data_IF_822025868584
#
_entry.id   IF_822025868584
#
_cell.length_a   1.000
_cell.length_b   1.000
_cell.length_c   1.000
_cell.angle_alpha   90.00
_cell.angle_beta   90.00
_cell.angle_gamma   90.00
#
_symmetry.space_group_name_H-M   'P 1'
#
loop_
_entity.id
_entity.type
_entity.pdbx_description
1 polymer ?
#
# COMPACT_ATOMS: atom_id res chain seq x y z
N UNK A 1 9.38 18.94 -5.64
CA UNK A 1 9.60 17.47 -6.05
C UNK A 1 10.52 16.75 -5.21
N UNK A 2 11.29 16.59 -4.37
CA UNK A 2 11.69 15.64 -3.62
C UNK A 2 10.66 15.10 -2.40
N UNK A 3 9.69 15.70 -2.10
CA UNK A 3 8.64 15.47 -1.07
C UNK A 3 8.03 14.20 -1.68
N UNK A 4 7.52 14.84 -3.00
CA UNK A 4 6.81 13.94 -3.90
C UNK A 4 7.27 12.73 -4.08
N UNK A 5 9.10 12.30 -4.50
CA UNK A 5 9.14 11.33 -4.66
C UNK A 5 9.57 10.56 -3.07
N UNK A 6 9.19 11.39 -2.29
CA UNK A 6 10.11 10.54 -0.57
C UNK A 6 8.91 9.93 -0.42
N UNK A 7 7.67 10.70 -0.62
CA UNK A 7 6.15 10.02 -0.14
C UNK A 7 6.07 9.15 -0.87
N UNK A 8 6.30 8.97 -2.44
CA UNK A 8 5.78 7.79 -3.01
C UNK A 8 6.92 6.84 -2.57
N UNK A 9 8.17 6.72 -1.95
CA UNK A 9 9.13 5.62 -1.99
C UNK A 9 8.68 4.89 -0.69
N UNK A 10 8.22 5.64 0.05
CA UNK A 10 7.31 5.83 1.90
C UNK A 10 6.25 4.70 1.57
N UNK A 11 5.24 5.09 0.64
CA UNK A 11 4.23 4.31 0.35
C UNK A 11 4.36 3.45 -0.22
N UNK A 12 5.77 3.11 -1.14
CA UNK A 12 5.64 1.76 -1.47
C UNK A 12 6.78 0.85 -0.55
N UNK A 13 7.12 1.26 0.31
CA UNK A 13 8.05 0.35 1.10
C UNK A 13 6.66 -0.03 2.13
N UNK A 14 5.91 1.04 2.84
CA UNK A 14 4.36 0.43 3.13
C UNK A 14 3.89 -0.92 2.86
N UNK A 15 3.78 -0.37 1.45
CA UNK A 15 3.23 -1.74 1.41
C UNK A 15 3.84 -3.04 0.90
N UNK A 16 5.39 -3.21 0.33
CA UNK A 16 5.82 -4.19 0.67
C UNK A 16 6.14 -4.79 1.94
N UNK A 17 6.31 -3.65 2.67
CA UNK A 17 6.38 -4.26 4.34
C UNK A 17 4.82 -4.80 5.05
N UNK A 18 4.12 -4.86 4.47
CA UNK A 18 2.73 -5.31 5.20
C UNK A 18 3.26 -6.39 5.07
N UNK A 19 2.82 -6.96 6.38
CA UNK A 19 2.18 -8.40 6.89
C UNK A 19 1.20 -8.28 7.95
N UNK A 20 0.44 -9.54 7.85
CA UNK A 20 -0.97 -9.86 8.65
C UNK A 20 0.01 -10.38 9.71
N UNK A 21 -0.42 -9.90 11.10
CA UNK A 21 0.38 -10.57 12.51
C UNK A 21 -0.50 -12.16 12.41
N UNK A 22 -0.19 -12.85 12.92
CA UNK A 22 -0.94 -14.07 13.49
C UNK A 22 -2.01 -13.49 14.81
N UNK A 23 -3.37 -13.78 14.90
CA UNK A 23 -4.16 -13.27 15.61
C UNK A 23 -4.31 -11.64 15.30
N UNK A 24 -4.50 -11.15 14.56
CA UNK A 24 -4.41 -10.33 14.24
C UNK A 24 -5.88 -9.73 13.06
N UNK A 25 -6.61 -9.18 13.22
CA UNK A 25 -8.23 -9.21 12.40
C UNK A 25 -8.15 -8.74 11.56
N UNK A 26 -8.53 -9.62 10.48
CA UNK A 26 -7.99 -9.39 9.18
C UNK A 26 -8.91 -8.02 8.17
N UNK A 27 -10.09 -8.09 9.07
CA UNK A 27 -10.67 -6.53 8.19
C UNK A 27 -9.80 -5.38 8.52
N UNK A 28 -9.23 -5.17 9.65
CA UNK A 28 -8.12 -4.49 10.15
C UNK A 28 -6.99 -4.40 9.20
N UNK A 29 -6.57 -5.88 8.86
CA UNK A 29 -5.27 -5.61 7.47
C UNK A 29 -5.97 -5.05 6.19
N UNK A 30 -7.08 -5.64 5.82
CA UNK A 30 -7.36 -4.98 4.50
C UNK A 30 -7.91 -3.38 4.61
N UNK A 31 -8.41 -2.93 5.64
CA UNK A 31 -8.22 -1.53 5.92
C UNK A 31 -7.04 -0.80 5.50
N UNK A 32 -5.91 -1.09 6.08
CA UNK A 32 -4.58 -0.44 6.23
C UNK A 32 -4.09 -0.82 4.97
N UNK A 33 -4.31 -2.20 4.50
CA UNK A 33 -3.56 -2.28 3.14
C UNK A 33 -4.63 -1.46 1.71
N UNK A 34 -5.79 -1.37 1.88
CA UNK A 34 -6.48 -0.34 0.87
C UNK A 34 -6.63 1.23 1.33
N UNK A 35 -5.81 1.83 2.28
CA UNK A 35 -5.52 3.13 2.69
C UNK A 35 -4.00 3.49 2.29
N UNK A 36 -3.07 2.13 2.17
CA UNK A 36 -1.48 2.25 1.30
C UNK A 36 -2.26 2.97 -0.22
N UNK A 37 -3.07 1.30 -0.83
CA UNK A 37 -3.37 1.44 -2.08
C UNK A 37 -3.98 3.10 -2.73
N UNK A 38 -4.61 3.86 -1.66
CA UNK A 38 -5.20 4.93 -1.55
C UNK A 38 -4.31 5.87 -1.64
N UNK A 39 -3.23 6.34 -0.72
CA UNK A 39 -2.20 7.06 -1.14
C UNK A 39 -0.91 7.16 -1.80
N UNK A 40 -0.93 6.07 -2.64
CA UNK A 40 -0.16 5.04 -4.07
C UNK A 40 -0.62 6.08 -4.92
N UNK A 41 -2.46 5.78 -5.26
CA UNK A 41 -2.91 6.82 -6.06
C UNK A 41 -3.02 8.19 -6.02
N UNK A 42 -3.18 8.66 -5.04
CA UNK A 42 -3.35 10.45 -4.66
C UNK A 42 -1.95 10.34 -5.13
N UNK A 43 -0.92 9.94 -5.17
CA UNK A 43 0.80 10.15 -5.65
C UNK A 43 1.10 10.42 -7.25
N UNK A 44 -0.39 9.16 -7.79
CA UNK A 44 0.02 9.11 -9.25
C UNK A 44 0.79 8.76 -9.63
N UNK A 45 1.17 7.05 -8.94
CA UNK A 45 1.81 5.52 -9.08
C UNK A 45 0.96 4.99 -9.69
N UNK A 46 1.79 4.96 -10.87
CA UNK A 46 0.22 3.51 -11.37
C UNK A 46 0.93 2.10 -10.82
N UNK A 47 -0.05 1.58 -10.76
CA UNK A 47 -0.61 0.12 -10.05
C UNK A 47 -0.32 -0.60 -11.34
N UNK A 48 0.38 -1.69 -11.34
CA UNK A 48 0.21 -2.53 -12.24
C UNK A 48 -0.81 -3.52 -12.24
N UNK A 49 -1.63 -4.48 -12.41
CA UNK A 49 -2.54 -5.16 -12.28
C UNK A 49 -1.87 -6.89 -11.37
N UNK A 50 -0.75 -6.95 -11.45
CA UNK A 50 -0.41 -7.33 -10.46
C UNK A 50 0.28 -7.17 -9.16
N UNK A 51 -0.02 -5.82 -9.12
CA UNK A 51 0.12 -5.27 -7.54
C UNK A 51 -0.97 -4.95 -7.03
N UNK A 52 -2.31 -5.24 -8.11
CA UNK A 52 -3.60 -5.31 -7.52
C UNK A 52 -3.94 -6.70 -7.56
N UNK A 53 -3.00 -7.52 -8.15
CA UNK A 53 -3.41 -9.33 -7.91
C UNK A 53 -2.86 -9.68 -6.58
N UNK A 54 -2.53 -9.18 -5.49
CA UNK A 54 -2.68 -8.96 -4.18
C UNK A 54 -3.66 -9.06 -3.55
N UNK A 55 -5.02 -8.52 -4.41
CA UNK A 55 -6.54 -8.43 -4.38
C UNK A 55 -6.66 -9.74 -4.83
N UNK A 56 -6.77 -11.05 -3.63
CA UNK A 56 -7.66 -11.95 -3.26
C UNK A 56 -6.85 -13.26 -2.60
#
# INVERSE_FOLDING_TARGET
MEKSLINKLYAKQRLYGLRMQEGSDLQQHINVYQNILTDLTRLGVQMDDKDNAIIL
#
